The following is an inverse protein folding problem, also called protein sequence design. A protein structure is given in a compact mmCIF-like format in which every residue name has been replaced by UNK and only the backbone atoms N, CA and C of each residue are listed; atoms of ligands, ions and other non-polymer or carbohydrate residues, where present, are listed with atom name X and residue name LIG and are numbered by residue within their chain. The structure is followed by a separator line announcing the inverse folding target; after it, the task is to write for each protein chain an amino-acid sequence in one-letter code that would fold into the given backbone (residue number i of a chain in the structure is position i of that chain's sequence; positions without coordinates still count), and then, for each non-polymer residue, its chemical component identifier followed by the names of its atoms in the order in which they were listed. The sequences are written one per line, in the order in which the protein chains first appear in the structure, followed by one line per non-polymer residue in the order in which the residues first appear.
data_IF_872470811294
#
_entry.id   IF_872470811294
#
_cell.length_a   1.000
_cell.length_b   1.000
_cell.length_c   1.000
_cell.angle_alpha   90.00
_cell.angle_beta   90.00
_cell.angle_gamma   90.00
#
_symmetry.space_group_name_H-M   'P 1'
#
loop_
_entity.id
_entity.type
_entity.pdbx_description
1 polymer ?
#
# COMPACT_ATOMS: atom_id res chain seq x y z
N UNK A 1 -8.14 14.38 -8.03
CA UNK A 1 -9.01 13.75 -8.64
C UNK A 1 -9.78 13.25 -7.48
N UNK A 2 -9.39 12.26 -6.33
CA UNK A 2 -10.28 11.89 -5.09
C UNK A 2 -9.40 12.76 -3.85
N UNK A 3 -8.60 13.26 -3.96
CA UNK A 3 -7.58 14.23 -3.04
C UNK A 3 -8.61 15.47 -2.52
N UNK A 4 -8.56 16.00 -4.17
CA UNK A 4 -9.47 17.45 -4.09
C UNK A 4 -11.23 17.06 -3.61
N UNK A 5 -11.58 16.04 -3.89
CA UNK A 5 -12.88 15.76 -3.61
C UNK A 5 -13.55 15.79 -2.20
N UNK A 6 -12.46 15.13 -1.51
CA UNK A 6 -12.40 14.77 0.35
C UNK A 6 -11.55 15.68 0.80
N UNK A 7 -10.72 16.44 0.12
CA UNK A 7 -10.22 17.87 0.42
C UNK A 7 -11.56 19.43 0.77
N UNK A 8 -12.54 19.47 -0.58
CA UNK A 8 -13.72 20.02 -0.76
C UNK A 8 -14.32 19.86 0.12
N UNK A 9 -15.06 18.43 0.61
CA UNK A 9 -15.79 18.32 1.32
C UNK A 9 -15.34 18.53 2.83
N UNK A 10 -13.95 18.37 3.54
CA UNK A 10 -13.27 18.66 4.49
C UNK A 10 -13.80 19.73 5.23
N UNK A 11 -13.24 20.61 3.89
CA UNK A 11 -13.89 22.22 3.98
C UNK A 11 -15.19 22.49 4.77
N UNK A 12 -16.37 22.23 4.01
CA UNK A 12 -17.81 22.29 4.24
C UNK A 12 -17.96 22.39 5.63
N UNK A 13 -18.87 23.68 6.09
CA UNK A 13 -19.92 23.09 7.48
C UNK A 13 -20.58 22.34 7.25
N UNK A 14 -20.47 21.31 8.79
CA UNK A 14 -21.30 20.64 8.87
C UNK A 14 -23.12 19.97 7.92
N UNK A 15 -23.34 21.50 8.26
CA UNK A 15 -24.77 21.42 7.40
C UNK A 15 -24.69 21.47 6.01
N UNK A 16 -23.86 21.76 5.37
CA UNK A 16 -23.50 21.90 3.92
C UNK A 16 -22.93 20.44 3.84
N UNK A 17 -22.26 19.25 4.14
CA UNK A 17 -21.42 18.50 3.89
C UNK A 17 -23.04 17.10 3.47
N UNK A 18 -22.62 17.17 2.05
CA UNK A 18 -23.33 16.14 1.34
C UNK A 18 -22.35 14.96 1.33
N UNK A 19 -22.51 14.02 2.25
CA UNK A 19 -21.94 12.92 2.27
C UNK A 19 -22.03 11.52 1.36
N UNK A 20 -23.27 11.64 1.18
CA UNK A 20 -23.68 10.94 -0.16
C UNK A 20 -23.11 11.45 -1.53
N UNK A 21 -23.20 12.60 -1.74
CA UNK A 21 -22.84 12.97 -3.12
C UNK A 21 -21.37 13.11 -2.91
N UNK A 22 -20.29 12.96 -1.89
CA UNK A 22 -19.30 12.68 -1.67
C UNK A 22 -18.89 11.44 -1.90
N UNK A 23 -19.60 10.18 -1.64
CA UNK A 23 -19.55 8.78 -1.70
C UNK A 23 -19.50 8.85 -3.23
N UNK A 24 -20.46 9.44 -4.21
CA UNK A 24 -21.23 9.06 -5.53
C UNK A 24 -20.43 9.32 -6.18
N UNK A 25 -19.03 10.66 -5.54
CA UNK A 25 -18.22 10.99 -6.50
C UNK A 25 -16.56 10.43 -6.58
N UNK A 26 -16.55 10.23 -5.01
CA UNK A 26 -15.46 9.33 -4.43
C UNK A 26 -15.13 7.42 -5.29
N UNK A 27 -15.90 6.92 -4.45
CA UNK A 27 -16.55 5.58 -5.22
C UNK A 27 -15.75 5.41 -6.81
N UNK A 28 -16.40 5.95 -7.80
CA UNK A 28 -16.06 5.37 -9.03
C UNK A 28 -14.23 5.40 -9.06
N UNK A 29 -13.94 6.55 -8.61
CA UNK A 29 -12.56 7.09 -8.81
C UNK A 29 -11.86 5.44 -7.75
N UNK A 30 -12.25 5.45 -6.84
CA UNK A 30 -11.58 4.27 -6.09
C UNK A 30 -11.85 2.52 -7.35
N UNK A 31 -12.93 2.65 -7.16
CA UNK A 31 -13.49 0.87 -8.56
C UNK A 31 -11.97 1.19 -9.53
N UNK A 32 -11.88 2.43 -10.00
CA UNK A 32 -11.29 2.60 -11.15
C UNK A 32 -9.80 2.30 -10.87
N UNK A 33 -9.42 2.80 -9.91
CA UNK A 33 -8.20 2.75 -9.58
C UNK A 33 -7.92 1.35 -9.26
N UNK A 34 -9.19 0.32 -8.51
CA UNK A 34 -9.12 -0.66 -8.07
C UNK A 34 -8.72 -1.45 -9.36
N UNK A 35 -9.40 -1.15 -10.77
CA UNK A 35 -9.24 -2.06 -11.66
C UNK A 35 -7.92 -2.12 -12.66
N UNK A 36 -7.39 -0.51 -12.50
CA UNK A 36 -6.02 -0.24 -13.50
C UNK A 36 -4.89 -1.33 -12.31
N UNK A 37 -4.57 -1.43 -11.41
CA UNK A 37 -4.20 -1.92 -10.28
C UNK A 37 -3.86 -3.43 -10.61
N UNK A 38 -5.20 -4.15 -10.40
CA UNK A 38 -5.44 -5.88 -11.19
C UNK A 38 -5.26 -6.32 -12.46
N UNK A 39 -5.52 -4.82 -13.39
CA UNK A 39 -4.52 -5.28 -15.03
C UNK A 39 -2.89 -5.22 -14.74
N UNK A 40 -2.70 -4.21 -14.04
CA UNK A 40 -1.34 -4.22 -13.75
C UNK A 40 -0.66 -5.56 -13.25
N UNK A 41 -1.00 -5.96 -12.24
CA UNK A 41 -0.77 -7.29 -11.41
C UNK A 41 -0.92 -7.91 -12.46
N UNK A 42 -2.19 -8.62 -13.40
CA UNK A 42 -2.27 -9.35 -13.89
C UNK A 42 -1.09 -9.35 -15.08
N UNK A 43 -0.82 -8.32 -15.93
CA UNK A 43 0.53 -7.85 -16.41
C UNK A 43 2.21 -8.30 -16.25
N UNK A 44 1.87 -8.08 -15.15
CA UNK A 44 3.21 -8.44 -13.90
C UNK A 44 3.38 -10.16 -14.07
N UNK A 45 2.34 -10.75 -13.54
CA UNK A 45 2.08 -11.82 -12.98
C UNK A 45 1.92 -12.67 -15.47
N UNK A 46 2.20 -12.52 -15.77
CA UNK A 46 1.92 -12.76 -17.40
C UNK A 46 3.15 -12.75 -17.86
N UNK A 47 3.92 -12.07 -17.15
CA UNK A 47 5.33 -11.67 -17.78
C UNK A 47 6.36 -12.72 -17.34
N UNK A 48 5.74 -13.10 -15.80
CA UNK A 48 6.87 -14.25 -15.10
C UNK A 48 6.04 -14.94 -14.68
N UNK A 49 5.02 -16.10 -15.85
CA UNK A 49 4.68 -17.04 -14.96
C UNK A 49 5.01 -18.17 -14.71
N UNK A 50 6.08 -18.74 -14.01
CA UNK A 50 6.74 -19.60 -13.72
C UNK A 50 7.67 -18.89 -12.35
N UNK A 51 7.60 -17.90 -12.09
CA UNK A 51 8.01 -17.09 -10.81
C UNK A 51 9.96 -17.14 -11.15
N UNK A 52 10.27 -17.30 -12.14
CA UNK A 52 11.52 -16.96 -12.75
C UNK A 52 12.09 -15.46 -12.22
N UNK A 53 11.65 -14.85 -12.87
CA UNK A 53 12.21 -13.52 -12.83
C UNK A 53 11.97 -12.85 -10.95
N UNK A 54 10.88 -13.15 -10.73
CA UNK A 54 10.74 -13.07 -8.98
C UNK A 54 11.82 -13.53 -7.96
N UNK A 55 11.82 -15.21 -8.48
CA UNK A 55 12.86 -15.66 -7.20
C UNK A 55 14.62 -15.04 -7.85
N UNK A 56 14.62 -14.87 -8.79
CA UNK A 56 16.06 -13.85 -9.43
C UNK A 56 16.05 -12.95 -8.53
N UNK A 57 15.12 -11.71 -8.76
CA UNK A 57 15.22 -10.64 -8.29
C UNK A 57 14.90 -10.64 -6.32
N UNK A 58 14.44 -11.93 -5.78
CA UNK A 58 14.63 -12.48 -4.71
C UNK A 58 15.80 -12.28 -4.15
N UNK A 59 17.27 -12.99 -4.66
CA UNK A 59 18.11 -13.59 -4.59
C UNK A 59 18.86 -12.39 -4.65
N UNK A 60 18.98 -11.62 -5.99
CA UNK A 60 19.84 -10.10 -6.03
C UNK A 60 19.70 -9.50 -4.67
N UNK A 61 18.46 -9.30 -3.97
CA UNK A 61 17.53 -8.24 -3.33
C UNK A 61 18.21 -8.15 -2.18
N UNK A 62 19.20 -9.12 -1.84
CA UNK A 62 20.37 -8.74 -0.74
C UNK A 62 21.58 -9.20 -1.10
N UNK A 63 21.86 -8.54 -2.17
CA UNK A 63 23.43 -8.22 -3.11
C UNK A 63 23.32 -6.82 -3.82
N UNK A 64 24.55 -6.45 -4.02
CA UNK A 64 24.29 -5.42 -4.70
C UNK A 64 24.55 -5.83 -6.15
N UNK A 65 23.90 -6.42 -6.54
CA UNK A 65 23.98 -7.65 -8.45
C UNK A 65 22.65 -7.12 -9.22
N UNK A 66 21.73 -5.93 -8.63
CA UNK A 66 20.49 -5.53 -8.87
C UNK A 66 21.14 -4.95 -10.26
N UNK A 67 20.50 -4.77 -11.63
CA UNK A 67 20.84 -4.02 -12.90
C UNK A 67 20.14 -3.07 -12.39
N UNK A 68 20.59 -1.99 -13.34
CA UNK A 68 19.97 -0.54 -13.73
C UNK A 68 18.43 -0.53 -13.89
N UNK A 69 18.07 -1.24 -14.73
CA UNK A 69 16.31 -1.59 -14.69
C UNK A 69 15.44 -2.22 -14.05
N UNK A 70 16.12 -2.93 -12.86
CA UNK A 70 15.68 -3.85 -11.78
C UNK A 70 15.39 -2.50 -10.46
N UNK A 71 16.56 -2.10 -10.46
CA UNK A 71 16.55 -0.63 -9.73
C UNK A 71 15.20 0.52 -10.26
N UNK A 72 15.01 0.68 -11.49
CA UNK A 72 14.00 1.44 -11.69
C UNK A 72 12.89 1.46 -11.54
N UNK A 73 12.64 -0.02 -11.50
CA UNK A 73 11.71 -0.91 -11.87
C UNK A 73 11.23 -0.65 -10.23
N UNK A 74 11.72 -0.88 -9.54
CA UNK A 74 11.67 -0.78 -7.75
C UNK A 74 11.60 0.76 -7.09
N UNK A 75 11.89 1.65 -7.86
CA UNK A 75 11.74 3.72 -7.18
C UNK A 75 10.15 3.46 -8.00
N UNK A 76 10.35 2.91 -9.12
CA UNK A 76 8.76 3.28 -10.35
C UNK A 76 7.62 2.44 -9.22
N UNK A 77 7.50 1.51 -8.12
CA UNK A 77 7.16 1.25 -7.81
C UNK A 77 6.93 1.26 -6.08
N UNK A 78 7.73 1.97 -5.73
CA UNK A 78 8.06 2.59 -4.48
C UNK A 78 7.21 3.92 -4.57
N UNK A 79 7.33 4.76 -5.64
CA UNK A 79 6.33 5.92 -5.96
C UNK A 79 5.17 5.82 -6.20
N UNK A 80 4.35 4.73 -7.12
CA UNK A 80 3.25 4.31 -6.79
C UNK A 80 2.60 3.98 -5.75
N UNK A 81 3.51 2.88 -4.95
CA UNK A 81 2.80 2.38 -3.92
C UNK A 81 2.73 3.62 -2.16
N UNK A 82 3.95 4.28 -2.13
CA UNK A 82 3.80 5.92 -1.67
C UNK A 82 2.68 6.43 -1.83
N UNK A 83 2.55 6.94 -3.14
CA UNK A 83 1.54 8.04 -3.80
C UNK A 83 -0.03 7.06 -3.46
N UNK A 84 -0.30 6.20 -3.47
CA UNK A 84 -1.13 5.08 -3.33
C UNK A 84 -1.75 5.22 -1.79
N UNK A 85 -0.61 4.84 -1.31
CA UNK A 85 -0.68 4.16 0.47
C UNK A 85 -1.03 6.03 1.17
N UNK A 86 -0.45 7.23 0.75
CA UNK A 86 -0.38 8.22 1.27
C UNK A 86 -2.08 9.10 0.70
N UNK A 87 -2.50 9.04 -0.38
CA UNK A 87 -3.84 9.14 -0.81
C UNK A 87 -4.80 8.37 0.05
N UNK A 88 -4.98 7.13 0.05
CA UNK A 88 -5.49 6.27 1.46
C UNK A 88 -5.76 6.65 2.84
N UNK A 89 -4.14 7.01 3.15
CA UNK A 89 -4.14 7.58 4.46
C UNK A 89 -4.91 9.22 5.00
N UNK A 90 -4.39 9.49 3.95
CA UNK A 90 -5.38 11.24 3.53
C UNK A 90 -6.61 11.06 3.79
N UNK A 91 -7.29 10.14 2.99
CA UNK A 91 -8.57 9.95 2.54
C UNK A 91 -9.04 9.89 3.71
N UNK A 92 -8.89 8.83 4.62
CA UNK A 92 -9.09 8.02 5.56
C UNK A 92 -9.40 8.91 7.23
N UNK A 93 -7.95 9.80 7.15
CA UNK A 93 -8.50 11.14 7.91
C UNK A 93 -9.00 11.62 8.05
N UNK A 94 -9.42 12.50 6.79
CA UNK A 94 -10.42 13.62 6.46
C UNK A 94 -11.60 13.17 6.59
N UNK A 95 -11.95 11.63 6.52
CA UNK A 95 -13.45 11.40 6.43
C UNK A 95 -13.91 10.98 7.66
N UNK A 96 -13.22 10.76 8.50
CA UNK A 96 -13.27 10.19 10.48
C UNK A 96 -14.70 11.13 10.90
N UNK A 97 -14.69 12.14 10.75
CA UNK A 97 -15.84 12.95 11.21
C UNK A 97 -16.99 12.87 9.73
N UNK A 98 -17.01 12.10 9.24
CA UNK A 98 -18.41 11.87 8.33
C UNK A 98 -18.50 10.61 8.21
N UNK A 99 -19.71 10.27 9.40
CA UNK A 99 -20.02 8.44 9.56
C UNK A 99 -20.55 7.52 8.29
N UNK A 100 -21.34 8.18 7.59
CA UNK A 100 -21.97 7.38 6.21
C UNK A 100 -20.20 7.83 5.32
N UNK A 101 -20.38 8.36 4.63
CA UNK A 101 -18.81 8.28 3.57
C UNK A 101 -18.01 7.25 4.08
N UNK A 102 -17.53 7.81 5.85
CA UNK A 102 -16.54 6.61 6.08
C UNK A 102 -17.11 4.85 6.38
N UNK A 103 -18.02 5.15 6.05
CA UNK A 103 -18.95 3.61 6.09
C UNK A 103 -19.29 2.76 4.44
N UNK A 104 -19.20 3.62 3.90
CA UNK A 104 -19.19 3.61 2.52
C UNK A 104 -17.76 3.28 1.78
N UNK A 105 -16.97 4.04 2.03
CA UNK A 105 -15.72 4.27 1.80
C UNK A 105 -14.20 3.45 2.02
N UNK A 106 -14.69 3.16 3.92
CA UNK A 106 -13.73 2.12 4.13
C UNK A 106 -13.40 1.07 3.87
N UNK A 107 -14.43 -0.14 3.25
CA UNK A 107 -14.08 -0.81 2.61
C UNK A 107 -13.45 -1.05 1.10
N UNK A 108 -13.46 -0.06 0.49
CA UNK A 108 -13.95 0.40 -0.80
C UNK A 108 -11.89 0.64 -0.94
N UNK A 109 -11.28 1.35 0.22
CA UNK A 109 -10.12 1.49 0.35
C UNK A 109 -8.89 0.49 0.69
N UNK A 110 -9.78 -1.17 1.96
CA UNK A 110 -9.48 -1.86 1.61
C UNK A 110 -8.88 -2.55 0.17
N UNK A 111 -10.39 -2.80 -0.39
CA UNK A 111 -10.23 -3.69 -1.51
C UNK A 111 -8.82 -2.86 -2.97
N UNK A 112 -8.42 -1.86 -3.02
CA UNK A 112 -7.76 -1.00 -3.47
C UNK A 112 -6.53 -1.32 -3.37
N UNK A 113 -6.29 -1.53 -2.11
CA UNK A 113 -4.98 -1.97 -1.71
C UNK A 113 -4.66 -3.48 -1.84
N UNK A 114 -5.21 -4.27 -2.12
CA UNK A 114 -5.22 -6.02 -2.46
C UNK A 114 -4.57 -6.05 -3.52
N UNK A 115 -4.64 -5.87 -4.51
CA UNK A 115 -3.79 -5.99 -6.19
C UNK A 115 -2.34 -5.35 -5.97
N UNK A 116 -1.95 -3.75 -5.43
CA UNK A 116 -1.21 -3.46 -4.64
C UNK A 116 -0.10 -4.12 -4.14
N UNK A 117 -0.32 -4.66 -3.06
CA UNK A 117 0.39 -5.84 -2.32
C UNK A 117 0.61 -7.02 -3.24
N UNK A 118 -0.26 -7.20 -4.12
CA UNK A 118 0.06 -8.33 -4.63
C UNK A 118 0.89 -7.78 -6.11
N UNK A 119 0.74 -6.80 -6.48
CA UNK A 119 1.96 -6.27 -7.20
C UNK A 119 3.59 -6.59 -6.63
N UNK A 120 3.35 -5.91 -5.62
CA UNK A 120 4.78 -5.94 -4.47
C UNK A 120 5.45 -7.10 -4.40
N UNK A 121 4.27 -8.12 -4.12
CA UNK A 121 4.60 -9.34 -3.44
C UNK A 121 4.98 -10.12 -5.10
N UNK A 122 4.67 -10.09 -6.16
CA UNK A 122 4.96 -10.44 -7.32
C UNK A 122 6.19 -9.87 -7.97
N UNK A 123 6.21 -8.48 -7.97
CA UNK A 123 8.01 -8.08 -8.20
C UNK A 123 9.20 -8.31 -7.18
N UNK A 124 8.57 -8.93 -5.89
CA UNK A 124 9.67 -9.50 -4.79
C UNK A 124 10.41 -8.46 -4.30
N UNK A 125 10.44 -7.16 -4.53
CA UNK A 125 11.02 -6.15 -4.03
C UNK A 125 11.17 -5.98 -2.45
N UNK A 126 12.80 -6.42 -1.70
CA UNK A 126 12.74 -6.26 -0.36
C UNK A 126 13.57 -4.86 -0.20
N UNK A 127 13.64 -3.96 -0.79
CA UNK A 127 14.19 -2.71 -0.68
C UNK A 127 13.54 -2.56 0.65
N UNK A 128 13.97 -2.21 2.17
CA UNK A 128 13.52 -1.37 3.05
C UNK A 128 12.62 -0.70 2.56
N UNK A 129 13.07 0.40 1.88
CA UNK A 129 11.87 1.35 1.13
C UNK A 129 10.51 0.66 1.02
N UNK A 130 10.69 -0.50 0.66
CA UNK A 130 9.30 -0.84 -0.24
C UNK A 130 8.58 -1.49 1.00
N UNK A 131 8.90 -1.92 1.49
CA UNK A 131 8.85 -2.68 2.79
C UNK A 131 8.20 -1.80 4.34
N UNK A 132 8.82 -1.05 4.01
CA UNK A 132 8.09 0.18 5.43
C UNK A 132 6.62 0.85 4.48
N UNK A 133 6.89 1.03 3.17
CA UNK A 133 5.49 1.24 2.51
C UNK A 133 4.54 0.54 2.68
N UNK A 134 4.76 -1.06 2.70
CA UNK A 134 3.89 -1.71 2.86
C UNK A 134 3.30 -2.50 4.25
N UNK A 135 4.37 -1.92 5.15
CA UNK A 135 3.40 -1.56 6.70
C UNK A 135 3.04 -0.83 6.78
N UNK A 136 3.12 0.66 6.44
CA UNK A 136 2.01 1.96 6.22
C UNK A 136 0.89 1.69 6.13
N UNK A 137 0.76 0.56 4.45
CA UNK A 137 -0.38 0.51 3.75
C UNK A 137 -1.21 -0.16 4.15
N UNK A 138 -0.85 -1.45 5.27
CA UNK A 138 -1.26 -2.22 5.72
C UNK A 138 -1.68 -1.35 7.18
N UNK A 139 -0.86 -0.37 7.43
CA UNK A 139 -0.72 0.03 9.24
C UNK A 139 -2.23 1.13 8.91
N UNK A 140 -2.19 1.74 7.68
CA UNK A 140 -3.14 2.31 7.28
C UNK A 140 -4.88 2.02 7.34
N UNK A 141 -4.69 0.37 6.88
CA UNK A 141 -5.89 -0.42 6.86
C UNK A 141 -6.41 -0.94 8.07
N UNK A 142 -5.74 -0.67 8.95
CA UNK A 142 -5.97 -1.87 10.44
C UNK A 142 -5.69 -3.24 9.96
N UNK A 143 -5.02 -3.50 9.43
CA UNK A 143 -4.34 -4.69 9.51
C UNK A 143 -3.15 -5.23 9.68
N UNK A 144 -2.88 -4.22 10.77
CA UNK A 144 -1.46 -4.13 11.33
C UNK A 144 -1.11 -5.91 11.89
N UNK A 145 -1.68 -6.58 12.21
CA UNK A 145 -1.44 -8.31 12.81
C UNK A 145 -1.68 -9.13 11.40
N UNK A 146 -1.95 -8.46 10.07
CA UNK A 146 -1.45 -9.57 8.69
C UNK A 146 -0.17 -9.21 8.63
N UNK A 147 0.37 -7.47 8.46
CA UNK A 147 1.63 -7.75 8.23
C UNK A 147 2.91 -8.43 9.10
N UNK A 148 2.16 -8.62 10.62
CA UNK A 148 3.47 -8.88 11.55
C UNK A 148 3.70 -10.72 10.59
N UNK A 149 2.30 -11.09 10.53
CA UNK A 149 2.49 -12.49 10.03
C UNK A 149 3.51 -12.65 8.54
N UNK A 150 2.92 -11.69 7.36
CA UNK A 150 4.09 -11.76 6.47
C UNK A 150 5.51 -11.02 6.92
N UNK A 151 5.73 -10.16 7.60
CA UNK A 151 6.90 -9.72 7.74
C UNK A 151 7.98 -11.21 8.38
N UNK A 152 7.02 -11.84 9.31
CA UNK A 152 7.31 -12.88 9.83
C UNK A 152 7.21 -14.34 9.40
N UNK A 153 6.28 -14.62 8.50
CA UNK A 153 6.50 -15.64 7.19
C UNK A 153 7.60 -15.52 5.86
N UNK A 154 8.08 -14.26 5.96
CA UNK A 154 9.14 -14.07 4.70
C UNK A 154 10.50 -14.24 5.22
N UNK A 155 10.36 -14.03 6.69
CA UNK A 155 11.53 -14.27 7.70
C UNK A 155 12.22 -12.89 7.74
N UNK A 156 11.83 -11.54 6.78
CA UNK A 156 11.94 -10.24 7.12
C UNK A 156 12.77 -9.92 8.46
N UNK A 157 12.13 -10.27 9.29
CA UNK A 157 11.98 -10.14 11.17
C UNK A 157 13.82 -10.23 10.88
N UNK A 158 14.80 -11.25 10.22
CA UNK A 158 15.77 -11.45 10.98
C UNK A 158 17.02 -10.60 9.76
N UNK A 159 16.21 -9.89 8.66
CA UNK A 159 17.35 -9.09 7.95
C UNK A 159 16.71 -8.07 8.60
N UNK A 160 15.93 -6.75 8.67
CA UNK A 160 15.51 -5.87 9.76
C UNK A 160 16.34 -6.52 11.13
N UNK A 161 16.62 -7.49 11.74
CA UNK A 161 17.08 -7.62 12.99
C UNK A 161 18.66 -7.54 12.55
N UNK A 162 19.51 -8.22 11.33
CA UNK A 162 20.61 -8.71 11.04
C UNK A 162 21.25 -7.16 10.57
N UNK A 163 20.32 -6.13 10.38
CA UNK A 163 20.37 -4.62 10.07
C UNK A 163 20.61 -3.38 10.74
N UNK A 164 20.78 -4.56 12.33
CA UNK A 164 20.19 -3.06 13.36
C UNK A 164 19.29 -2.10 13.65
N UNK A 165 17.81 -2.69 12.98
CA UNK A 165 16.74 -1.58 12.55
C UNK A 165 15.34 -2.38 13.54
N UNK A 166 15.75 -3.39 14.55
CA UNK A 166 15.18 -3.61 14.99
C UNK A 166 14.03 -2.59 15.74
N UNK A 167 14.60 -1.73 16.43
CA UNK A 167 13.95 -1.22 16.98
C UNK A 167 12.79 0.36 16.45
N UNK A 168 12.86 0.07 14.89
CA UNK A 168 12.44 0.90 14.70
C UNK A 168 10.92 0.14 13.97
N UNK A 169 11.34 -1.41 13.61
CA UNK A 169 10.24 -2.35 13.60
C UNK A 169 9.48 -1.76 14.75
N UNK A 170 9.91 -2.04 15.90
CA UNK A 170 8.87 -1.63 17.04
C UNK A 170 8.11 -0.34 17.27
N UNK A 171 8.70 0.02 16.92
CA UNK A 171 7.99 1.62 16.81
C UNK A 171 7.23 1.55 15.78
N UNK A 172 7.45 0.84 14.60
CA UNK A 172 6.43 0.88 13.58
C UNK A 172 5.11 0.11 13.98
N UNK A 173 5.85 -0.91 14.59
CA UNK A 173 4.69 -2.34 14.88
C UNK A 173 3.72 -2.03 16.04
N UNK A 174 4.37 -1.11 17.39
CA UNK A 174 3.34 -0.92 18.62
C UNK A 174 3.66 -1.75 19.50
N UNK A 175 4.61 -2.43 19.50
CA UNK A 175 4.95 -3.75 20.64
C UNK A 175 6.01 -3.17 21.41
N UNK A 176 5.25 -2.17 22.73
CA UNK A 176 5.73 -2.14 24.33
C UNK A 176 6.26 -3.59 24.02
N UNK A 177 7.28 -3.43 25.12
CA UNK A 177 7.64 -4.69 25.38
C UNK A 177 6.65 -4.70 26.74
#
# INVERSE_FOLDING_TARGET
MITDKIDSAERKPKDELDEEQLVKEVKPLIEEGHRVLTETNGAIRGLDPDGRIQRNAKQKAGTRDATPEEHHLAEVLKELTGTVSQTIDNARRKIEGMPHAKKELNPLWGLLSEPLFQILAAVGLLLNGVLGLVGRLLGGLGLGGLVDKLLGGLGLNKILGSLGLGGALDALTGKKK
#
